data_IF_376834939506
#
_entry.id   IF_376834939506
#
_cell.length_a   1.000
_cell.length_b   1.000
_cell.length_c   1.000
_cell.angle_alpha   90.00
_cell.angle_beta   90.00
_cell.angle_gamma   90.00
#
_symmetry.space_group_name_H-M   'P 1'
#
loop_
_entity.id
_entity.type
_entity.pdbx_description
1 polymer ?
#
# COMPACT_ATOMS: atom_id res chain seq x y z
N UNK A 1 6.25 -5.08 -19.95
CA UNK A 1 6.23 -6.35 -19.21
C UNK A 1 6.60 -8.11 -19.30
N UNK A 2 5.59 -7.84 -19.92
CA UNK A 2 5.76 -9.64 -20.31
C UNK A 2 7.61 -9.72 -21.56
N UNK A 3 7.84 -8.87 -21.69
CA UNK A 3 9.15 -8.84 -22.94
C UNK A 3 10.20 -8.77 -21.69
N UNK A 4 10.05 -8.13 -20.42
CA UNK A 4 11.04 -7.80 -19.65
C UNK A 4 10.49 -8.49 -18.30
N UNK A 5 10.23 -9.71 -18.56
CA UNK A 5 10.36 -10.39 -16.83
C UNK A 5 8.97 -10.44 -15.89
N UNK A 6 8.80 -9.11 -15.92
CA UNK A 6 8.08 -8.45 -14.78
C UNK A 6 6.47 -9.07 -14.78
N UNK A 7 6.08 -9.77 -15.93
CA UNK A 7 4.85 -10.09 -15.82
C UNK A 7 4.05 -10.42 -14.23
N UNK A 8 3.19 -10.10 -14.21
CA UNK A 8 2.13 -10.98 -13.07
C UNK A 8 1.53 -12.18 -13.54
N UNK A 9 1.72 -13.04 -13.42
CA UNK A 9 0.64 -14.34 -14.09
C UNK A 9 -0.96 -14.64 -13.91
N UNK A 10 -1.31 -13.30 -12.56
CA UNK A 10 -2.54 -12.89 -12.10
C UNK A 10 -3.16 -11.83 -13.20
N UNK A 11 -2.58 -11.75 -14.18
CA UNK A 11 -3.02 -10.75 -15.32
C UNK A 11 -3.28 -11.49 -16.65
N UNK A 12 -3.35 -12.47 -16.42
CA UNK A 12 -2.85 -13.51 -18.11
C UNK A 12 -5.27 -14.02 -18.36
N UNK A 13 -5.92 -13.42 -17.59
CA UNK A 13 -7.13 -13.77 -17.32
C UNK A 13 -7.74 -12.38 -17.69
N UNK A 14 -7.17 -11.14 -17.38
CA UNK A 14 -7.38 -10.00 -17.82
C UNK A 14 -7.00 -9.47 -19.38
N UNK A 15 -6.21 -10.15 -19.65
CA UNK A 15 -5.11 -9.87 -21.47
C UNK A 15 -5.93 -11.04 -21.92
N UNK A 16 -6.40 -12.08 -21.21
CA UNK A 16 -7.13 -12.74 -22.64
C UNK A 16 -8.69 -12.33 -23.29
N UNK A 17 -9.12 -11.28 -21.91
CA UNK A 17 -10.92 -10.95 -21.75
C UNK A 17 -10.50 -9.38 -22.89
N UNK A 18 -9.59 -8.58 -22.74
CA UNK A 18 -9.20 -7.38 -23.07
C UNK A 18 -7.97 -6.75 -23.12
N UNK A 19 -7.11 -6.86 -23.90
CA UNK A 19 -5.58 -7.08 -24.25
C UNK A 19 -5.51 -5.58 -23.91
N UNK A 20 -6.27 -4.77 -24.88
CA UNK A 20 -5.82 -3.34 -25.01
C UNK A 20 -5.99 -2.37 -23.56
N UNK A 21 -7.16 -2.93 -23.20
CA UNK A 21 -7.29 -2.45 -21.62
C UNK A 21 -6.45 -2.70 -20.73
N UNK A 22 -5.67 -4.02 -21.16
CA UNK A 22 -4.91 -4.63 -19.43
C UNK A 22 -3.31 -3.60 -20.11
N UNK A 23 -3.23 -3.45 -21.50
CA UNK A 23 -1.98 -2.72 -22.29
C UNK A 23 -1.87 -1.27 -21.49
N UNK A 24 -2.97 -0.51 -21.29
CA UNK A 24 -3.06 0.16 -21.43
C UNK A 24 -3.05 0.93 -19.74
N UNK A 25 -3.49 -0.31 -18.56
CA UNK A 25 -3.77 -0.22 -17.23
C UNK A 25 -2.47 -0.47 -16.78
N UNK A 26 -1.43 -1.48 -17.33
CA UNK A 26 -0.45 -2.07 -17.21
C UNK A 26 0.96 -0.49 -17.13
N UNK A 27 0.38 0.17 -17.97
CA UNK A 27 1.16 1.38 -19.02
C UNK A 27 0.80 2.53 -18.13
N UNK A 28 0.06 2.80 -17.42
CA UNK A 28 -0.51 3.79 -16.54
C UNK A 28 0.49 3.44 -15.33
N UNK A 29 0.39 2.30 -14.49
CA UNK A 29 1.16 1.69 -13.56
C UNK A 29 2.36 1.96 -13.72
N UNK A 30 3.01 1.71 -14.60
CA UNK A 30 4.37 1.05 -15.01
C UNK A 30 5.00 2.71 -15.46
N UNK A 31 4.57 4.27 -15.69
CA UNK A 31 4.54 5.04 -16.05
C UNK A 31 5.81 5.94 -15.15
N UNK A 32 6.53 5.75 -13.70
CA UNK A 32 7.29 6.38 -12.85
C UNK A 32 8.35 5.68 -12.97
N UNK A 33 8.49 4.07 -13.03
CA UNK A 33 9.28 3.04 -13.12
C UNK A 33 9.75 3.34 -14.67
N UNK A 34 9.05 3.43 -15.60
CA UNK A 34 9.54 3.59 -17.46
C UNK A 34 10.79 5.18 -17.31
N UNK A 35 10.05 6.16 -16.59
CA UNK A 35 10.73 7.26 -16.26
C UNK A 35 11.68 7.45 -15.62
N UNK A 36 12.56 6.30 -15.10
CA UNK A 36 13.63 6.39 -13.99
C UNK A 36 13.34 7.37 -12.91
N UNK A 37 12.81 8.04 -13.20
CA UNK A 37 12.80 9.22 -11.42
C UNK A 37 13.07 8.61 -10.06
N UNK A 38 12.55 7.64 -9.91
CA UNK A 38 12.27 6.64 -9.05
C UNK A 38 13.66 5.57 -9.12
N UNK A 39 14.31 5.06 -8.33
CA UNK A 39 15.39 3.84 -8.47
C UNK A 39 14.13 2.68 -8.20
N UNK A 40 14.84 1.45 -9.00
CA UNK A 40 14.13 0.07 -9.20
C UNK A 40 13.75 -0.11 -7.71
N UNK A 41 14.97 -0.16 -6.74
CA UNK A 41 15.11 -0.83 -5.37
C UNK A 41 13.46 -0.26 -4.24
N UNK A 42 13.49 1.37 -4.76
CA UNK A 42 12.64 2.06 -4.21
C UNK A 42 10.97 1.90 -4.60
N UNK A 43 11.13 1.83 -5.90
CA UNK A 43 9.96 0.95 -6.36
C UNK A 43 9.12 0.15 -5.59
N UNK A 44 10.39 -1.05 -5.56
CA UNK A 44 10.14 -2.27 -4.88
C UNK A 44 9.69 -2.05 -3.35
N UNK A 45 10.05 -1.19 -2.89
CA UNK A 45 10.11 -1.05 -1.11
C UNK A 45 8.51 -0.32 -1.21
N UNK A 46 8.62 0.81 -1.84
CA UNK A 46 7.30 1.12 -1.80
C UNK A 46 5.60 0.49 -2.47
N UNK A 47 6.53 -0.18 -3.36
CA UNK A 47 4.90 -1.64 -3.37
C UNK A 47 4.82 -2.41 -2.43
N UNK A 48 6.05 -2.78 -1.62
CA UNK A 48 5.66 -3.01 -0.47
C UNK A 48 5.14 -2.74 0.30
N UNK A 49 5.11 -1.70 0.97
CA UNK A 49 4.44 -0.98 1.86
C UNK A 49 2.50 -0.73 1.16
N UNK A 50 3.01 -0.43 0.12
CA UNK A 50 1.11 -0.48 -0.76
C UNK A 50 0.25 -1.84 -0.39
N UNK A 51 1.27 -3.05 -0.67
CA UNK A 51 0.58 -4.02 -0.26
C UNK A 51 0.60 -4.68 0.63
N UNK A 52 1.06 -4.07 1.82
CA UNK A 52 1.16 -4.64 3.18
C UNK A 52 -0.04 -3.57 3.96
N UNK A 53 -0.08 -2.93 3.94
CA UNK A 53 -0.66 -1.98 4.42
C UNK A 53 -2.27 -2.31 4.52
N UNK A 54 -2.06 -2.42 6.08
CA UNK A 54 -3.71 -3.20 6.99
C UNK A 54 -4.57 -2.55 5.80
N UNK A 55 -4.81 -1.32 5.26
CA UNK A 55 -6.17 -1.19 4.57
C UNK A 55 -6.50 -1.66 3.01
N UNK A 56 -5.13 -2.66 2.65
CA UNK A 56 -4.71 -3.07 1.43
C UNK A 56 -4.89 -4.82 1.49
N UNK A 57 -3.73 -5.57 2.00
CA UNK A 57 -3.05 -6.52 2.55
C UNK A 57 -2.95 -7.73 1.49
N UNK A 58 -2.72 -7.20 0.33
CA UNK A 58 -2.76 -7.83 -1.02
C UNK A 58 -1.32 -8.74 -0.51
N UNK A 59 -1.37 -10.19 -0.22
CA UNK A 59 -0.33 -11.12 0.06
C UNK A 59 0.32 -11.63 -1.43
N UNK A 60 -0.57 -11.43 -2.14
CA UNK A 60 0.36 -12.17 -3.82
C UNK A 60 1.49 -10.74 -3.84
N UNK A 61 0.97 -9.92 -3.79
CA UNK A 61 1.72 -8.46 -4.29
C UNK A 61 2.46 -8.47 -3.27
N UNK A 62 2.75 -8.25 -1.99
CA UNK A 62 3.81 -8.70 -1.15
C UNK A 62 5.04 -8.99 -1.68
N UNK A 63 4.91 -10.36 -1.26
CA UNK A 63 5.48 -11.76 -1.73
C UNK A 63 6.27 -11.64 -3.18
N UNK A 64 5.78 -10.65 -4.35
CA UNK A 64 6.45 -10.76 -5.33
C UNK A 64 7.32 -9.65 -5.74
N UNK A 65 7.31 -8.45 -4.93
CA UNK A 65 7.95 -7.31 -4.36
C UNK A 65 9.10 -7.42 -3.50
N UNK A 66 8.55 -8.06 -2.40
CA UNK A 66 9.79 -8.37 -1.61
C UNK A 66 10.79 -9.70 -2.13
N UNK A 67 10.49 -10.55 -2.99
CA UNK A 67 11.67 -11.09 -3.92
C UNK A 67 12.04 -10.33 -5.03
N UNK A 68 11.35 -9.51 -5.71
CA UNK A 68 12.18 -8.54 -6.95
C UNK A 68 13.23 -7.54 -5.71
N UNK A 69 12.44 -6.52 -4.95
CA UNK A 69 13.66 -6.31 -4.00
C UNK A 69 14.95 -7.04 -3.20
N UNK A 70 14.95 -8.29 -3.02
CA UNK A 70 16.07 -8.97 -2.72
C UNK A 70 17.05 -9.25 -3.95
N UNK A 71 16.22 -9.58 -5.15
CA UNK A 71 16.72 -9.55 -6.58
C UNK A 71 17.42 -8.46 -6.74
N UNK A 72 17.19 -7.34 -6.95
CA UNK A 72 18.28 -6.06 -6.81
C UNK A 72 18.89 -5.71 -5.84
N UNK A 73 19.08 -6.23 -4.65
CA UNK A 73 20.21 -6.01 -3.54
C UNK A 73 19.44 -5.55 -2.55
N UNK A 74 18.04 -5.11 -2.35
CA UNK A 74 17.86 -4.53 -1.21
C UNK A 74 18.15 -5.34 0.03
N UNK A 75 18.33 -4.68 1.28
CA UNK A 75 18.76 -5.71 2.57
C UNK A 75 17.35 -5.89 3.16
N UNK A 76 17.40 -7.11 4.05
CA UNK A 76 16.60 -7.58 4.35
C UNK A 76 15.96 -6.42 6.21
N UNK A 77 17.00 -5.85 6.11
CA UNK A 77 16.86 -4.92 7.42
C UNK A 77 15.52 -3.60 7.21
N UNK A 78 15.94 -3.33 5.63
CA UNK A 78 15.68 -2.22 4.61
C UNK A 78 13.93 -2.63 4.27
N UNK A 79 14.01 -3.73 3.92
CA UNK A 79 12.55 -4.50 4.05
C UNK A 79 11.61 -4.22 5.49
N UNK A 80 11.99 -5.05 6.18
CA UNK A 80 11.68 -5.06 7.62
C UNK A 80 11.63 -3.64 8.47
N UNK A 81 12.24 -2.62 8.34
CA UNK A 81 11.75 -1.09 8.14
C UNK A 81 10.46 -0.61 8.09
N UNK A 82 10.33 -1.19 5.92
CA UNK A 82 9.04 -0.87 5.75
C UNK A 82 7.70 -1.12 6.52
N UNK A 83 8.18 -2.95 6.56
CA UNK A 83 7.08 -3.57 6.92
C UNK A 83 6.42 -2.91 8.82
N UNK A 84 7.60 -2.09 9.38
CA UNK A 84 7.19 -2.01 10.53
C UNK A 84 7.13 -0.11 10.41
N UNK A 85 7.26 0.13 9.59
CA UNK A 85 6.05 2.05 8.98
C UNK A 85 5.27 1.51 8.92
N UNK A 86 5.24 0.52 8.33
CA UNK A 86 3.50 0.60 7.35
C UNK A 86 2.63 0.00 8.53
N UNK A 87 3.04 -0.93 9.37
CA UNK A 87 2.18 -1.22 10.69
C UNK A 87 1.45 -0.22 11.68
N UNK A 88 2.02 1.12 11.61
CA UNK A 88 1.69 2.40 12.54
C UNK A 88 0.31 2.86 11.63
N UNK A 89 0.35 2.84 10.11
CA UNK A 89 -1.31 2.87 9.97
C UNK A 89 -2.31 2.87 10.84
N UNK A 90 -2.51 1.74 11.57
CA UNK A 90 -3.93 1.99 12.46
C UNK A 90 -3.52 2.97 13.38
N UNK A 91 -3.09 3.88 13.75
CA UNK A 91 -2.55 5.01 14.62
C UNK A 91 -3.69 5.94 14.72
N UNK A 92 -4.09 6.16 12.83
CA UNK A 92 -5.16 6.96 12.44
C UNK A 92 -6.33 6.72 13.16
N UNK A 93 -6.54 5.39 13.46
CA UNK A 93 -8.24 5.79 14.36
C UNK A 93 -8.05 6.16 15.57
N UNK A 94 -7.12 6.24 16.21
CA UNK A 94 -7.10 7.38 17.85
C UNK A 94 -6.64 8.42 17.38
N UNK A 95 -5.93 9.05 16.10
CA UNK A 95 -6.35 10.32 15.31
C UNK A 95 -7.70 10.88 14.88
N UNK A 96 -8.48 10.17 14.98
CA UNK A 96 -9.92 10.41 14.51
C UNK A 96 -11.03 10.40 15.75
N UNK A 97 -10.69 8.48 16.21
CA UNK A 97 -11.38 8.67 17.68
C UNK A 97 -11.68 9.46 18.98
N UNK A 98 -10.13 9.88 18.84
CA UNK A 98 -9.89 10.60 20.60
C UNK A 98 -10.29 11.78 20.33
N UNK A 99 -10.39 12.62 19.49
CA UNK A 99 -10.88 14.03 19.50
C UNK A 99 -12.42 13.73 19.22
N UNK A 100 -13.34 13.01 18.52
CA UNK A 100 -14.76 12.70 18.83
C UNK A 100 -15.37 12.34 20.32
N UNK A 101 -14.43 11.17 20.90
CA UNK A 101 -14.55 10.86 22.09
C UNK A 101 -14.47 12.38 23.13
N UNK A 102 -13.62 13.01 23.35
CA UNK A 102 -13.41 13.99 24.03
C UNK A 102 -14.76 15.04 23.30
N UNK A 103 -15.26 15.91 22.33
CA UNK A 103 -16.64 16.27 22.21
C UNK A 103 -17.57 16.07 22.74
N UNK A 104 -17.87 14.11 22.40
CA UNK A 104 -19.20 13.42 23.07
C UNK A 104 -18.48 13.64 24.83
N UNK A 105 -17.64 13.55 25.31
CA UNK A 105 -17.63 13.64 26.98
C UNK A 105 -17.84 15.02 27.31
N UNK A 106 -17.30 16.25 26.54
CA UNK A 106 -17.71 17.45 26.78
C UNK A 106 -19.16 17.52 26.91
N UNK A 107 -20.02 17.09 25.65
CA UNK A 107 -21.19 17.26 25.25
C UNK A 107 -22.44 16.60 26.22
N UNK A 108 -21.93 15.44 27.05
CA UNK A 108 -22.20 14.01 28.20
C UNK A 108 -22.39 14.97 29.68
N UNK A 109 -21.29 15.89 29.72
CA UNK A 109 -21.13 16.65 30.88
C UNK A 109 -22.46 18.06 30.97
N UNK A 110 -22.15 18.42 29.89
CA UNK A 110 -23.57 19.60 29.79
C UNK A 110 -24.79 18.97 30.00
N UNK A 111 -25.20 17.58 28.89
CA UNK A 111 -26.78 17.17 28.75
C UNK A 111 -26.88 16.70 30.66
N UNK A 112 -25.92 16.08 31.31
CA UNK A 112 -25.87 15.86 32.85
C UNK A 112 -26.39 16.94 33.42
N UNK A 113 -25.65 18.14 33.56
CA UNK A 113 -25.86 19.37 34.00
C UNK A 113 -27.19 19.92 33.77
N UNK A 114 -27.56 20.16 32.97
CA UNK A 114 -29.10 20.17 32.36
C UNK A 114 -30.30 19.52 33.03
N UNK A 115 -30.19 18.32 33.43
CA UNK A 115 -30.84 17.26 33.85
C UNK A 115 -30.98 17.42 35.76
N UNK A 116 -30.11 18.37 36.36
CA UNK A 116 -30.03 18.09 37.43
C UNK A 116 -30.68 19.70 38.10
#
# INVERSE_FOLDING_TARGET
MRAQGAWNPLWDKLFDWDPEWTEQFVSMGSLPIRRGVLSPQFVELLSIAVDAACTHMYSPGVRRHIRAALELGVSREEILAVLELTSVLGIHACNVGVPLLAEELDAFERRRAERR
#
